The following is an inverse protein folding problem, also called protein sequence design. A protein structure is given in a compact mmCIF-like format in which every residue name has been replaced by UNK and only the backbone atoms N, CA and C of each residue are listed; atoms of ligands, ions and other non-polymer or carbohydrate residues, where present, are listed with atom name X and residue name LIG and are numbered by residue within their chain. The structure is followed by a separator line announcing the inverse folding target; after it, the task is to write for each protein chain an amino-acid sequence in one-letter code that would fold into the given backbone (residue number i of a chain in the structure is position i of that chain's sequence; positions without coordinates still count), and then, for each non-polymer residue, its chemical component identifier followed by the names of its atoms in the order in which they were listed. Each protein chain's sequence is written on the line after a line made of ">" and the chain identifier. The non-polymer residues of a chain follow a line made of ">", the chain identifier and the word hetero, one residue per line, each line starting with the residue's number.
data_IF_489094446651
#
_entry.id   IF_489094446651
#
_cell.length_a   1.000
_cell.length_b   1.000
_cell.length_c   1.000
_cell.angle_alpha   90.00
_cell.angle_beta   90.00
_cell.angle_gamma   90.00
#
_symmetry.space_group_name_H-M   'P 1'
#
loop_
_entity.id
_entity.type
_entity.pdbx_description
1 polymer ?
#
# COMPACT_ATOMS: atom_id res chain seq x y z
N UNK A 1 -3.53 22.63 14.26
CA UNK A 1 -2.73 23.51 14.67
C UNK A 1 -1.06 23.30 14.67
N UNK A 2 -1.17 21.73 14.89
CA UNK A 2 0.49 21.05 14.86
C UNK A 2 1.32 21.25 13.34
N UNK A 3 0.09 20.64 12.86
CA UNK A 3 1.21 21.01 10.78
C UNK A 3 0.99 22.52 10.65
N UNK A 4 0.39 23.40 11.18
CA UNK A 4 0.65 24.79 11.18
C UNK A 4 2.11 25.38 11.18
N UNK A 5 2.27 24.58 12.78
CA UNK A 5 3.54 24.98 13.70
C UNK A 5 4.60 24.38 12.77
N UNK A 6 4.87 23.31 11.99
CA UNK A 6 5.97 22.70 11.60
C UNK A 6 6.21 23.40 10.22
N UNK A 7 5.13 24.49 9.68
CA UNK A 7 5.31 24.76 8.30
C UNK A 7 4.58 23.92 6.95
N UNK A 8 3.53 23.17 7.57
CA UNK A 8 3.24 22.33 6.33
C UNK A 8 1.56 23.19 6.25
N UNK A 9 1.64 23.04 4.81
CA UNK A 9 0.05 23.82 4.35
C UNK A 9 -0.55 22.91 3.34
N UNK A 10 -1.70 22.88 2.94
CA UNK A 10 -2.34 21.51 2.34
C UNK A 10 -2.44 22.53 0.98
N UNK A 11 -1.86 21.27 -0.06
CA UNK A 11 -2.04 21.90 -1.17
C UNK A 11 -2.85 21.34 -2.30
N UNK A 12 -2.98 20.76 -1.93
CA UNK A 12 -4.31 19.35 -2.50
C UNK A 12 -4.89 18.49 -1.74
N UNK A 13 -5.95 17.99 -1.98
CA UNK A 13 -7.30 17.36 -1.78
C UNK A 13 -7.84 16.29 -2.69
N UNK A 14 -7.77 15.43 -2.29
CA UNK A 14 -9.03 14.72 -3.21
C UNK A 14 -8.75 14.43 -4.74
N UNK A 15 -6.87 13.97 -5.12
CA UNK A 15 -6.51 14.49 -6.29
C UNK A 15 -6.42 13.12 -6.92
N UNK A 16 -7.02 13.47 -7.92
CA UNK A 16 -7.06 12.08 -8.22
C UNK A 16 -5.58 11.84 -9.24
N UNK A 17 -5.71 11.03 -10.08
CA UNK A 17 -4.67 10.01 -10.94
C UNK A 17 -5.54 9.40 -11.93
N UNK A 18 -5.93 9.90 -13.29
CA UNK A 18 -7.01 9.49 -14.08
C UNK A 18 -5.79 8.95 -15.50
N UNK A 19 -5.93 8.21 -15.93
CA UNK A 19 -5.52 7.56 -17.12
C UNK A 19 -5.93 8.73 -18.09
N UNK A 20 -7.15 9.62 -18.43
CA UNK A 20 -7.74 9.98 -19.32
C UNK A 20 -7.04 11.86 -19.34
N UNK A 21 -6.50 11.54 -18.45
CA UNK A 21 -6.34 13.28 -17.88
C UNK A 21 -4.84 13.74 -17.67
N UNK A 22 -4.58 12.65 -17.00
CA UNK A 22 -2.89 12.74 -16.87
C UNK A 22 -2.23 11.96 -17.15
N UNK A 23 -1.01 12.59 -17.89
CA UNK A 23 0.22 11.49 -18.05
C UNK A 23 0.37 10.26 -17.82
N UNK A 24 0.25 8.86 -18.33
CA UNK A 24 -0.05 7.79 -17.84
C UNK A 24 1.30 7.48 -16.85
N UNK A 25 0.49 6.75 -15.53
CA UNK A 25 1.65 6.36 -15.09
C UNK A 25 1.76 5.01 -14.34
N UNK A 26 2.40 4.15 -15.16
CA UNK A 26 2.51 2.46 -15.17
C UNK A 26 3.13 1.98 -13.88
N UNK A 27 3.19 0.67 -13.45
CA UNK A 27 3.70 0.21 -12.35
C UNK A 27 3.92 -1.74 -13.36
N UNK A 28 4.79 -1.96 -13.99
CA UNK A 28 5.36 -2.92 -14.69
C UNK A 28 4.52 -2.46 -16.02
N UNK A 29 3.72 -3.72 -16.16
CA UNK A 29 2.56 -3.45 -17.41
C UNK A 29 1.17 -2.59 -17.49
N UNK A 30 0.81 -2.45 -15.79
CA UNK A 30 -0.69 -1.82 -15.67
C UNK A 30 -0.56 -0.74 -15.22
N UNK A 31 -1.32 0.16 -15.96
CA UNK A 31 -1.72 1.50 -15.73
C UNK A 31 -2.22 1.49 -14.35
N UNK A 32 -1.52 3.04 -13.56
CA UNK A 32 -1.56 3.15 -12.21
C UNK A 32 -2.97 4.11 -12.17
N UNK A 33 -4.06 4.05 -11.52
CA UNK A 33 -5.16 4.80 -10.84
C UNK A 33 -4.47 5.13 -9.46
N UNK A 34 -5.70 6.44 -8.82
CA UNK A 34 -6.00 6.26 -7.90
C UNK A 34 -6.32 8.08 -7.30
N UNK A 35 -6.56 7.90 -6.01
CA UNK A 35 -6.91 9.19 -4.99
C UNK A 35 -5.83 9.49 -4.33
N UNK A 36 -5.29 10.35 -4.14
CA UNK A 36 -4.97 10.76 -3.05
C UNK A 36 -5.59 11.66 -2.23
N UNK A 37 -5.91 11.56 -0.82
CA UNK A 37 -6.60 12.41 0.14
C UNK A 37 -6.33 13.34 0.65
N UNK A 38 -4.41 13.69 0.89
CA UNK A 38 -4.44 14.71 0.97
C UNK A 38 -2.65 14.59 0.66
N UNK A 39 -2.56 15.78 -0.20
CA UNK A 39 -1.12 16.62 -0.74
C UNK A 39 -0.89 17.65 0.20
N UNK A 40 0.34 17.68 1.07
CA UNK A 40 0.83 19.05 1.57
C UNK A 40 2.41 19.41 1.40
N UNK A 41 2.69 20.52 1.56
CA UNK A 41 4.09 21.26 1.12
C UNK A 41 4.40 21.74 2.36
N UNK A 42 5.54 21.80 2.70
CA UNK A 42 6.36 22.63 3.40
C UNK A 42 6.64 23.81 2.84
N UNK A 43 5.89 25.24 3.37
CA UNK A 43 6.33 26.03 3.27
C UNK A 43 8.28 27.29 3.11
N UNK A 44 8.52 26.08 4.01
CA UNK A 44 9.90 26.36 3.86
C UNK A 44 11.12 25.80 2.98
N UNK A 45 10.96 24.46 3.13
CA UNK A 45 11.66 23.63 2.31
C UNK A 45 11.22 23.21 1.18
N UNK A 46 9.89 23.17 0.70
CA UNK A 46 9.28 23.10 -0.65
C UNK A 46 8.89 20.84 -0.37
N UNK A 47 9.46 20.56 0.53
CA UNK A 47 9.27 19.33 0.82
C UNK A 47 8.07 18.95 0.51
N UNK A 48 7.49 17.67 -0.30
CA UNK A 48 6.20 17.37 -0.11
C UNK A 48 5.87 16.09 0.68
N UNK A 49 4.67 16.01 1.43
CA UNK A 49 3.53 14.68 2.09
C UNK A 49 2.92 14.42 1.27
N UNK A 50 2.70 12.77 1.31
CA UNK A 50 1.00 12.57 1.02
C UNK A 50 0.51 12.07 2.93
N UNK A 51 -0.67 12.18 2.71
CA UNK A 51 -1.48 11.46 3.84
C UNK A 51 -2.45 11.13 3.65
N UNK A 52 -3.23 10.27 4.07
CA UNK A 52 -4.32 9.48 4.01
C UNK A 52 -4.71 9.02 5.02
N UNK A 53 -6.13 8.96 5.54
CA UNK A 53 -6.86 9.17 6.22
C UNK A 53 -7.79 8.01 7.11
N UNK A 54 -7.12 7.56 7.70
CA UNK A 54 -7.72 6.16 8.27
C UNK A 54 -8.64 6.39 9.72
N UNK A 55 -9.63 5.85 9.75
CA UNK A 55 -10.50 5.96 10.86
C UNK A 55 -10.31 4.13 11.81
N UNK A 56 -9.45 4.10 12.43
CA UNK A 56 -9.36 2.97 13.42
C UNK A 56 -9.87 3.08 14.52
N UNK A 57 -10.43 1.84 15.17
CA UNK A 57 -10.79 1.66 16.57
C UNK A 57 -9.67 2.20 17.93
N UNK A 58 -8.37 1.79 16.83
CA UNK A 58 -7.41 2.11 17.83
C UNK A 58 -5.77 3.26 17.37
N UNK A 59 -5.63 3.44 17.58
CA UNK A 59 -4.00 3.91 16.56
C UNK A 59 -3.37 2.88 15.74
N UNK A 60 -3.25 2.82 15.02
CA UNK A 60 -2.32 1.91 13.84
C UNK A 60 -1.23 3.23 13.12
N UNK A 61 0.39 2.47 13.08
CA UNK A 61 1.01 3.11 12.54
C UNK A 61 1.48 2.57 11.14
N UNK A 62 1.42 3.19 9.89
CA UNK A 62 1.59 2.63 8.67
C UNK A 62 2.38 1.69 8.96
N UNK A 63 4.02 1.47 9.64
CA UNK A 63 4.39 0.20 9.57
C UNK A 63 3.18 -1.42 10.31
N UNK A 64 2.55 -0.73 10.99
CA UNK A 64 1.52 -2.03 11.24
C UNK A 64 0.72 -2.47 10.02
N UNK A 65 0.10 -1.86 9.31
CA UNK A 65 -0.87 -2.23 8.19
C UNK A 65 0.18 -2.60 6.86
N UNK A 66 1.08 -2.21 6.56
CA UNK A 66 1.68 -2.14 5.86
C UNK A 66 2.74 -3.87 5.14
N UNK A 67 2.94 -4.07 6.88
CA UNK A 67 3.82 -5.18 7.02
C UNK A 67 2.81 -6.20 7.43
N UNK A 68 3.29 -7.46 7.40
CA UNK A 68 3.09 -8.68 7.67
C UNK A 68 4.23 -9.33 8.53
N UNK A 69 4.16 -10.40 9.57
CA UNK A 69 5.09 -11.17 9.57
C UNK A 69 5.22 -12.17 8.05
N UNK A 70 7.08 -12.09 8.31
CA UNK A 70 7.07 -13.48 6.98
C UNK A 70 5.73 -14.67 6.69
N UNK A 71 6.07 -14.65 5.54
CA UNK A 71 4.72 -15.75 5.34
C UNK A 71 5.68 -16.65 3.83
N UNK A 72 5.79 -17.79 3.79
CA UNK A 72 6.48 -19.02 3.59
C UNK A 72 5.88 -19.13 1.85
N UNK A 73 4.40 -19.05 1.58
CA UNK A 73 3.48 -18.49 0.79
C UNK A 73 3.57 -17.72 -0.27
N UNK A 74 4.45 -16.53 0.09
CA UNK A 74 4.09 -15.19 -0.80
C UNK A 74 5.63 -15.16 -1.39
N UNK A 75 5.41 -14.24 -2.87
CA UNK A 75 6.19 -14.06 -3.51
C UNK A 75 7.21 -13.86 -3.11
N UNK A 76 8.63 -13.94 -3.40
CA UNK A 76 10.12 -13.39 -3.18
C UNK A 76 10.15 -12.30 -3.25
N UNK A 77 9.72 -10.86 -3.85
CA UNK A 77 9.97 -10.08 -3.92
C UNK A 77 8.77 -9.21 -2.96
N UNK A 78 8.33 -10.15 -2.49
CA UNK A 78 7.26 -9.46 -1.51
C UNK A 78 8.15 -9.59 0.54
N UNK A 79 9.37 -10.21 -0.05
CA UNK A 79 9.41 -10.11 1.53
C UNK A 79 10.67 -9.38 1.30
N UNK A 80 11.05 -8.90 2.53
CA UNK A 80 11.97 -8.31 2.98
C UNK A 80 12.24 -7.77 4.36
N UNK A 81 13.60 -6.77 4.77
CA UNK A 81 14.11 -6.38 5.78
C UNK A 81 13.83 -5.09 6.04
N UNK A 82 13.11 -5.15 7.42
CA UNK A 82 12.92 -3.61 8.03
C UNK A 82 13.28 -3.19 9.41
N UNK A 83 14.27 -2.12 9.16
CA UNK A 83 14.85 -1.74 10.60
C UNK A 83 13.82 -1.31 10.98
N UNK A 84 13.66 -2.19 12.68
CA UNK A 84 12.67 -1.45 13.75
C UNK A 84 13.60 -1.04 14.88
N UNK A 85 13.03 -0.86 16.18
CA UNK A 85 13.56 -0.64 17.18
C UNK A 85 14.05 -1.29 18.25
N UNK A 86 13.91 -2.55 17.09
CA UNK A 86 14.91 -3.82 18.15
C UNK A 86 15.67 -4.62 16.96
N UNK A 87 16.00 -3.27 16.03
CA UNK A 87 17.09 -4.36 14.89
C UNK A 87 16.16 -4.68 13.59
N UNK A 88 16.89 -5.56 12.52
CA UNK A 88 16.20 -5.51 11.31
C UNK A 88 15.52 -7.15 11.41
N UNK A 89 14.27 -6.94 10.83
CA UNK A 89 13.40 -7.58 11.04
C UNK A 89 12.72 -8.30 9.52
N UNK A 90 12.53 -9.51 9.29
CA UNK A 90 11.72 -10.01 8.15
C UNK A 90 10.77 -9.80 8.49
N UNK A 91 10.15 -9.46 7.60
CA UNK A 91 9.05 -9.01 6.77
C UNK A 91 8.05 -9.55 5.67
N UNK A 92 6.96 -9.00 5.26
CA UNK A 92 6.35 -9.26 4.24
C UNK A 92 5.35 -8.32 3.85
N UNK A 93 5.33 -7.18 2.78
CA UNK A 93 4.62 -6.82 2.68
C UNK A 93 3.37 -7.14 2.24
N UNK A 94 2.27 -6.65 3.28
CA UNK A 94 0.82 -6.27 2.78
C UNK A 94 0.15 -5.56 2.23
N UNK A 95 0.46 -4.18 1.98
CA UNK A 95 -0.27 -3.23 1.90
C UNK A 95 1.18 -2.46 1.06
N UNK A 96 0.61 -1.89 0.01
CA UNK A 96 1.75 -0.97 -0.83
C UNK A 96 1.13 0.43 -1.20
N UNK A 97 0.24 0.45 -0.33
CA UNK A 97 -1.13 2.26 -0.79
C UNK A 97 0.36 3.38 -0.66
N UNK A 98 0.69 3.61 0.49
CA UNK A 98 1.37 4.64 0.67
C UNK A 98 3.13 4.70 -0.42
N UNK A 99 3.32 3.67 -0.36
CA UNK A 99 4.83 3.43 -1.35
C UNK A 99 3.86 4.07 -3.03
N UNK A 100 2.69 3.30 -3.20
CA UNK A 100 2.47 4.02 -4.49
C UNK A 100 1.98 5.42 -4.47
N UNK A 101 1.82 6.09 -3.44
CA UNK A 101 0.84 7.31 -3.80
C UNK A 101 2.39 8.21 -3.29
N UNK A 102 3.29 7.60 -3.09
CA UNK A 102 5.13 8.50 -3.15
C UNK A 102 4.89 8.73 -4.80
N UNK A 103 5.11 7.09 -5.31
CA UNK A 103 5.28 6.67 -6.85
C UNK A 103 4.66 8.14 -7.57
N UNK A 104 3.15 8.08 -7.40
CA UNK A 104 2.02 9.19 -8.09
C UNK A 104 2.81 10.64 -7.72
N UNK A 105 3.27 10.82 -6.18
CA UNK A 105 3.88 12.16 -6.03
C UNK A 105 4.77 13.01 -6.84
N UNK A 106 5.65 11.84 -6.92
CA UNK A 106 6.90 11.85 -7.50
C UNK A 106 6.79 11.93 -9.38
N UNK A 107 5.91 11.41 -9.86
CA UNK A 107 5.14 11.61 -11.08
C UNK A 107 4.54 13.13 -11.36
N UNK A 108 4.03 13.36 -10.27
CA UNK A 108 3.27 14.91 -10.52
C UNK A 108 4.00 15.95 -10.33
N UNK A 109 5.66 15.64 -9.39
CA UNK A 109 5.86 16.45 -8.95
C UNK A 109 7.72 16.23 -8.91
N UNK A 110 8.34 15.65 -10.54
CA UNK A 110 9.47 15.40 -10.41
C UNK A 110 10.17 16.39 -9.67
N UNK A 111 10.38 18.08 -10.40
CA UNK A 111 11.42 18.62 -9.13
C UNK A 111 11.51 18.80 -8.11
N UNK A 112 10.08 19.03 -7.44
CA UNK A 112 10.13 19.26 -6.40
C UNK A 112 10.95 17.68 -5.18
N UNK A 113 10.28 16.81 -5.94
CA UNK A 113 10.87 15.71 -5.61
C UNK A 113 11.85 14.66 -5.40
N UNK A 114 12.43 15.38 -6.25
CA UNK A 114 14.42 15.29 -6.74
C UNK A 114 15.05 15.86 -5.86
N UNK A 115 14.52 17.05 -4.78
CA UNK A 115 15.08 17.76 -3.88
C UNK A 115 15.01 17.19 -2.91
N UNK A 116 13.82 16.92 -2.56
CA UNK A 116 13.55 16.64 -1.37
C UNK A 116 12.52 14.63 -1.24
N UNK A 117 12.87 13.47 -1.27
CA UNK A 117 12.22 12.75 -1.30
C UNK A 117 10.90 13.07 -0.17
N UNK A 118 9.75 12.51 -1.27
CA UNK A 118 8.09 12.74 -0.34
C UNK A 118 8.14 12.13 1.01
N UNK A 119 7.77 12.30 1.91
CA UNK A 119 7.42 11.68 3.13
C UNK A 119 5.92 11.32 2.95
N UNK A 120 5.58 10.24 3.57
CA UNK A 120 4.32 9.19 3.27
C UNK A 120 3.66 9.04 5.02
N UNK A 121 2.48 9.23 5.34
CA UNK A 121 2.23 9.27 6.72
C UNK A 121 0.34 9.01 6.57
N UNK A 122 -0.24 8.61 7.85
CA UNK A 122 -1.50 8.47 8.27
C UNK A 122 -1.98 9.77 9.05
N UNK A 123 -3.10 10.02 8.32
CA UNK A 123 -3.73 11.07 9.94
C UNK A 123 -4.99 9.80 10.14
N UNK A 124 -4.59 9.44 11.77
CA UNK A 124 -5.23 8.86 12.30
C UNK A 124 -5.96 9.34 12.80
N UNK A 125 -7.83 8.89 12.76
CA UNK A 125 -8.82 8.99 13.65
C UNK A 125 -9.08 8.12 14.37
N UNK A 126 -8.86 7.68 15.84
CA UNK A 126 -9.49 6.81 16.28
C UNK A 126 -10.23 6.74 17.19
N UNK A 127 -11.02 5.78 17.62
CA UNK A 127 -12.20 6.13 19.04
C UNK A 127 -11.63 6.93 20.09
N UNK A 128 -10.38 6.96 20.49
CA UNK A 128 -10.07 8.24 21.46
C UNK A 128 -9.30 9.31 20.76
N UNK A 129 -10.27 10.49 20.80
CA UNK A 129 -9.40 12.16 19.95
C UNK A 129 -8.50 12.01 20.35
N UNK A 130 -7.51 12.00 21.78
CA UNK A 130 -6.78 12.14 22.03
C UNK A 130 -5.51 11.92 21.78
N UNK A 131 -5.55 10.76 20.86
CA UNK A 131 -4.88 10.10 20.47
C UNK A 131 -4.26 10.18 18.50
N UNK A 132 -5.53 11.19 17.96
CA UNK A 132 -5.76 12.14 16.96
C UNK A 132 -4.90 12.17 16.28
N UNK A 133 -3.76 12.19 14.81
CA UNK A 133 -2.92 12.72 14.63
C UNK A 133 -2.19 12.14 13.29
N UNK A 134 -1.17 12.60 12.85
CA UNK A 134 -0.07 12.03 11.74
C UNK A 134 0.77 11.69 12.55
N UNK A 135 1.22 10.09 11.26
CA UNK A 135 2.19 8.83 11.87
C UNK A 135 2.45 8.83 10.72
N UNK A 136 3.88 9.21 10.79
CA UNK A 136 4.86 9.16 9.45
C UNK A 136 5.11 7.69 8.98
N UNK A 137 5.28 7.51 7.88
CA UNK A 137 5.96 6.35 7.61
C UNK A 137 7.56 5.91 8.00
N UNK A 138 8.29 6.20 9.08
CA UNK A 138 9.59 6.17 9.50
C UNK A 138 10.44 4.91 8.67
N UNK A 139 9.97 3.68 8.46
CA UNK A 139 10.39 2.64 8.51
C UNK A 139 10.64 2.55 6.97
N UNK A 140 10.01 3.50 5.52
CA UNK A 140 10.09 3.78 4.45
C UNK A 140 11.22 4.15 4.28
N UNK A 141 12.41 3.49 4.49
CA UNK A 141 13.10 4.16 3.69
C UNK A 141 13.72 3.98 1.85
N UNK A 142 14.52 5.03 1.93
CA UNK A 142 14.81 4.70 -0.03
C UNK A 142 15.10 3.45 -0.87
N UNK A 143 15.61 2.38 -0.05
CA UNK A 143 16.16 1.26 0.24
C UNK A 143 14.82 -0.16 -0.24
N UNK A 144 13.75 0.61 1.18
CA UNK A 144 12.67 -0.36 1.40
C UNK A 144 11.46 0.39 0.08
N UNK A 145 11.52 1.45 -0.23
CA UNK A 145 10.98 1.97 -1.69
C UNK A 145 10.90 1.47 -2.63
N UNK A 146 12.26 1.47 -2.97
CA UNK A 146 12.88 0.39 -4.21
C UNK A 146 12.23 -0.88 -3.83
N UNK A 147 12.29 -1.55 -3.26
CA UNK A 147 12.07 -2.96 -2.90
C UNK A 147 10.30 -3.20 -3.19
N UNK A 148 9.24 -2.00 -2.22
CA UNK A 148 8.09 -1.41 -2.64
C UNK A 148 7.71 -1.71 -3.99
N UNK A 149 8.42 -0.69 -4.75
CA UNK A 149 7.90 -0.90 -6.13
C UNK A 149 8.59 -1.99 -6.67
N UNK A 150 9.60 -2.88 -6.70
CA UNK A 150 10.08 -3.84 -7.13
C UNK A 150 8.50 -4.70 -6.59
N UNK A 151 8.19 -5.19 -5.93
CA UNK A 151 6.89 -6.41 -5.47
C UNK A 151 5.67 -5.54 -6.17
N UNK A 152 5.61 -4.48 -6.16
CA UNK A 152 3.87 -3.72 -7.51
C UNK A 152 4.49 -4.04 -8.70
N UNK A 153 5.66 -3.95 -9.14
CA UNK A 153 5.85 -4.47 -10.80
C UNK A 153 5.72 -6.36 -10.83
N UNK A 154 6.21 -7.13 -9.96
CA UNK A 154 5.96 -8.52 -9.89
C UNK A 154 5.02 -8.90 -9.59
N UNK A 155 3.97 -8.63 -8.63
CA UNK A 155 2.17 -8.26 -8.98
C UNK A 155 1.64 -7.83 -9.89
N UNK A 156 2.30 -6.90 -10.59
CA UNK A 156 1.30 -6.30 -11.96
C UNK A 156 1.89 -7.24 -12.86
N UNK A 157 2.77 -7.82 -12.79
CA UNK A 157 3.35 -8.91 -13.73
C UNK A 157 2.90 -10.34 -13.55
N UNK A 158 2.28 -10.65 -12.75
CA UNK A 158 1.38 -11.70 -12.19
C UNK A 158 0.34 -11.17 -12.03
N UNK A 159 -0.49 -10.09 -12.83
CA UNK A 159 -2.23 -10.05 -12.82
C UNK A 159 -2.12 -10.56 -14.13
N UNK A 160 -1.25 -9.61 -14.97
CA UNK A 160 -1.21 -10.29 -16.41
C UNK A 160 -0.79 -11.25 -17.11
N UNK A 161 -0.54 -12.19 -16.14
CA UNK A 161 -0.29 -13.46 -17.12
C UNK A 161 -1.33 -14.32 -16.17
N UNK A 162 -2.19 -13.90 -15.26
CA UNK A 162 -3.41 -14.31 -15.05
C UNK A 162 -3.75 -15.21 -13.59
N UNK A 163 -2.23 -15.00 -13.14
CA UNK A 163 -1.58 -15.58 -11.77
C UNK A 163 -2.27 -15.01 -10.64
N UNK A 164 -3.88 -15.43 -10.02
CA UNK A 164 -4.31 -15.37 -8.65
C UNK A 164 -4.63 -15.58 -7.68
N UNK A 165 -3.32 -17.13 -7.74
CA UNK A 165 -3.26 -17.90 -6.76
C UNK A 165 -1.82 -17.66 -6.03
N UNK A 166 -2.30 -17.89 -4.43
CA UNK A 166 -3.27 -18.71 -3.82
C UNK A 166 -4.44 -17.80 -3.77
N UNK A 167 -5.05 -18.01 -3.55
CA UNK A 167 -6.52 -17.24 -2.79
C UNK A 167 -6.25 -17.09 -1.34
N UNK A 168 -6.75 -16.08 -0.91
CA UNK A 168 -6.71 -16.46 0.77
C UNK A 168 -7.93 -17.09 1.43
N UNK A 169 -7.63 -17.86 2.54
CA UNK A 169 -8.35 -18.82 2.61
C UNK A 169 -9.28 -17.63 2.92
N UNK A 170 -10.59 -18.27 2.69
CA UNK A 170 -11.57 -17.22 2.93
C UNK A 170 -12.40 -17.32 4.21
N UNK A 171 -11.86 -16.00 4.83
CA UNK A 171 -12.60 -15.58 6.61
C UNK A 171 -13.82 -15.41 5.75
N UNK A 172 -15.11 -16.34 6.24
CA UNK A 172 -16.25 -15.13 5.94
C UNK A 172 -16.60 -14.36 6.72
N UNK A 173 -16.76 -13.02 5.88
CA UNK A 173 -16.89 -12.14 6.49
C UNK A 173 -18.82 -11.84 6.36
N UNK A 174 -19.48 -11.33 7.38
CA UNK A 174 -20.74 -11.35 7.46
C UNK A 174 -21.48 -10.63 6.46
N UNK A 175 -20.53 -9.90 5.44
CA UNK A 175 -21.12 -8.72 4.54
C UNK A 175 -20.36 -9.91 3.00
N UNK A 176 -20.21 -10.99 3.00
CA UNK A 176 -19.45 -11.28 1.72
C UNK A 176 -21.12 -11.62 1.08
N UNK A 177 -21.40 -10.86 0.03
CA UNK A 177 -21.93 -10.87 -1.01
C UNK A 177 -22.03 -12.29 -1.76
N UNK A 178 -20.59 -12.65 -2.14
CA UNK A 178 -20.69 -13.94 -2.70
C UNK A 178 -21.39 -14.82 -1.72
N UNK A 179 -20.98 -15.51 -1.14
CA UNK A 179 -21.04 -16.02 0.08
C UNK A 179 -21.76 -17.16 -0.55
N UNK A 180 -23.37 -16.95 -0.67
CA UNK A 180 -24.39 -17.63 -0.95
C UNK A 180 -24.12 -18.36 -2.24
N UNK A 181 -23.27 -18.63 -2.81
CA UNK A 181 -22.83 -18.92 -4.44
C UNK A 181 -21.79 -20.04 -4.04
N UNK A 182 -21.12 -20.40 -3.38
CA UNK A 182 -19.85 -21.22 -2.77
C UNK A 182 -20.93 -22.21 -1.61
N UNK A 183 -20.34 -23.57 -2.20
CA UNK A 183 -21.33 -24.69 -1.36
C UNK A 183 -19.88 -25.10 0.02
N UNK A 184 -20.99 -25.23 1.10
CA UNK A 184 -20.24 -24.37 2.11
C UNK A 184 -19.17 -23.93 2.52
N UNK A 185 -19.31 -22.30 2.00
CA UNK A 185 -19.20 -21.16 2.06
C UNK A 185 -17.59 -21.27 1.41
N UNK A 186 -16.84 -22.19 0.64
CA UNK A 186 -15.51 -22.37 0.50
C UNK A 186 -15.25 -21.89 -1.07
N UNK A 187 -15.01 -21.02 -1.95
CA UNK A 187 -14.37 -21.38 -3.44
C UNK A 187 -13.89 -22.34 -3.85
N UNK A 188 -12.47 -23.45 -3.00
CA UNK A 188 -11.92 -24.51 -3.11
C UNK A 188 -13.05 -25.31 -3.31
N UNK A 189 -14.19 -25.75 -2.82
CA UNK A 189 -15.06 -26.48 -2.78
C UNK A 189 -15.82 -26.50 -4.35
N UNK A 190 -15.88 -25.51 -5.02
CA UNK A 190 -16.17 -25.27 -6.71
C UNK A 190 -15.18 -25.97 -7.81
N UNK A 191 -13.87 -25.85 -7.27
CA UNK A 191 -12.95 -26.05 -8.34
C UNK A 191 -12.36 -27.57 -8.54
N UNK A 192 -12.28 -28.18 -9.35
CA UNK A 192 -11.48 -29.79 -9.54
C UNK A 192 -10.06 -29.63 -8.87
N UNK A 193 -10.29 -30.51 -7.88
CA UNK A 193 -8.88 -30.58 -7.03
C UNK A 193 -6.99 -30.67 -7.59
N UNK A 194 -7.58 -31.63 -9.00
CA UNK A 194 -6.48 -31.44 -10.31
C UNK A 194 -6.11 -30.04 -10.52
N UNK A 195 -7.00 -28.98 -10.81
CA UNK A 195 -7.24 -27.88 -11.09
C UNK A 195 -6.38 -26.77 -10.15
N UNK A 196 -6.85 -27.42 -8.70
CA UNK A 196 -5.82 -26.43 -7.51
C UNK A 196 -4.50 -26.70 -7.45
N UNK A 197 -4.10 -28.23 -8.10
CA UNK A 197 -2.90 -28.70 -7.57
C UNK A 197 -1.64 -27.98 -9.18
N UNK A 198 -2.49 -27.64 -10.31
CA UNK A 198 -2.09 -27.02 -11.21
C UNK A 198 -1.65 -25.72 -10.89
N UNK A 199 -2.84 -24.99 -10.31
CA UNK A 199 -2.64 -23.23 -9.48
C UNK A 199 -1.32 -23.43 -9.00
N UNK A 200 -0.85 -24.54 -7.74
CA UNK A 200 0.14 -24.45 -6.93
C UNK A 200 1.22 -24.61 -7.95
N UNK A 201 1.34 -25.46 -8.20
CA UNK A 201 2.17 -25.80 -9.33
C UNK A 201 3.20 -25.06 -10.54
N UNK A 202 2.30 -23.78 -10.61
CA UNK A 202 3.08 -22.98 -11.19
C UNK A 202 3.65 -21.30 -10.53
N UNK A 203 3.17 -21.81 -8.81
CA UNK A 203 3.74 -20.95 -8.34
C UNK A 203 5.22 -21.24 -7.41
N UNK A 204 6.10 -21.91 -7.85
CA UNK A 204 7.01 -22.05 -7.54
C UNK A 204 8.12 -21.86 -8.03
#
# INVERSE_FOLDING_TARGET
>A
AQCFAEGWIIRDVERKLEADVDTPLAIGSLQLTGTIDRIEQNATTGALRVIDYKTFSSVKKPAQTHFAPPSHNWFSTAQVEVLTSRGIAKKTWKNLQLPLYRKILEHWYPKECAKHPPETAYFVLPSDPNVSGIYSFNELSEELYVEAIDCAEAISQKITEGHFWPPQAFRGSWDDPFAPLFVNGAPENCIAPETIEKLKGGLL
#
